data_IF_261012827142
#
_entry.id   IF_261012827142
#
_cell.length_a   1.000
_cell.length_b   1.000
_cell.length_c   1.000
_cell.angle_alpha   90.00
_cell.angle_beta   90.00
_cell.angle_gamma   90.00
#
_symmetry.space_group_name_H-M   'P 1'
#
loop_
_entity.id
_entity.type
_entity.pdbx_description
1 polymer ?
#
# COMPACT_ATOMS: atom_id res chain seq x y z
N UNK A 1 -0.84 -20.70 -4.39
CA UNK A 1 -0.67 -19.39 -3.13
C UNK A 1 -0.12 -17.76 -3.53
N UNK A 2 -0.97 -16.85 -3.44
CA UNK A 2 -0.25 -15.43 -3.89
C UNK A 2 0.45 -14.66 -2.59
N UNK A 3 1.55 -13.62 -3.20
CA UNK A 3 2.14 -12.83 -2.36
C UNK A 3 1.55 -11.65 -2.40
N UNK A 4 0.95 -10.98 -1.21
CA UNK A 4 0.58 -9.90 -0.69
C UNK A 4 1.90 -8.36 -0.09
N UNK A 5 2.08 -7.99 -0.45
CA UNK A 5 3.38 -6.83 -0.08
C UNK A 5 1.66 -5.73 1.05
N UNK A 6 2.09 -5.35 2.50
CA UNK A 6 1.60 -4.34 2.56
C UNK A 6 2.94 -3.09 3.12
N UNK A 7 2.58 -2.03 2.49
CA UNK A 7 3.56 -1.07 2.15
C UNK A 7 2.89 0.06 3.16
N UNK A 8 4.43 0.26 3.93
CA UNK A 8 4.13 1.32 4.85
C UNK A 8 4.49 2.76 3.71
N UNK A 9 3.64 3.56 3.93
CA UNK A 9 3.81 4.73 2.77
C UNK A 9 4.11 5.91 3.45
N UNK A 10 4.42 6.02 4.69
CA UNK A 10 5.23 7.03 5.00
C UNK A 10 6.83 6.79 5.52
N UNK A 11 7.47 7.88 5.72
CA UNK A 11 8.51 7.62 6.20
C UNK A 11 9.11 8.76 7.29
N UNK A 12 7.80 10.01 7.57
CA UNK A 12 8.01 10.45 8.74
C UNK A 12 8.82 9.86 10.07
N UNK A 13 9.25 10.50 10.63
CA UNK A 13 10.15 10.47 11.88
C UNK A 13 8.83 10.36 12.86
N UNK A 14 8.25 9.15 13.91
CA UNK A 14 7.30 9.09 14.69
C UNK A 14 5.86 8.93 14.01
N UNK A 15 5.73 8.01 12.87
CA UNK A 15 5.37 7.39 11.82
C UNK A 15 4.15 6.90 12.74
N UNK A 16 2.60 6.88 12.58
CA UNK A 16 1.52 6.17 13.15
C UNK A 16 1.79 4.57 12.00
N UNK A 17 2.09 5.22 10.87
CA UNK A 17 1.94 3.90 9.48
C UNK A 17 2.59 2.55 9.93
N UNK A 18 3.52 2.70 11.08
CA UNK A 18 4.47 1.61 11.38
C UNK A 18 3.52 0.45 11.91
N UNK A 19 2.73 0.59 13.05
CA UNK A 19 2.07 0.17 14.09
C UNK A 19 0.92 -0.22 13.51
N UNK A 20 0.33 0.41 12.20
CA UNK A 20 -1.20 0.22 11.32
C UNK A 20 -1.01 -0.99 10.47
N UNK A 21 0.47 -0.54 9.55
CA UNK A 21 0.44 -2.15 8.52
C UNK A 21 1.01 -3.45 9.85
N UNK A 22 1.69 -3.15 10.84
CA UNK A 22 1.99 -4.24 11.93
C UNK A 22 0.73 -4.62 11.93
N UNK A 23 -0.45 -4.22 12.42
CA UNK A 23 -1.54 -4.42 13.06
C UNK A 23 -1.97 -5.01 12.01
N UNK A 24 -2.25 -4.63 11.00
CA UNK A 24 -2.95 -5.08 9.14
C UNK A 24 -1.86 -6.71 8.94
N UNK A 25 -0.84 -6.66 9.43
CA UNK A 25 0.30 -7.69 9.23
C UNK A 25 -0.41 -8.56 10.31
N UNK A 26 -0.51 -8.47 11.20
CA UNK A 26 -0.86 -9.57 12.44
C UNK A 26 -2.43 -10.30 12.41
N UNK A 27 -3.43 -9.55 11.22
CA UNK A 27 -4.28 -10.34 10.92
C UNK A 27 -4.32 -11.28 10.06
N UNK A 28 -3.58 -10.60 8.76
CA UNK A 28 -3.18 -11.18 7.95
C UNK A 28 -2.56 -12.62 8.06
N UNK A 29 -1.79 -12.80 9.28
CA UNK A 29 -0.71 -13.98 9.58
C UNK A 29 -2.03 -15.16 9.66
N UNK A 30 -3.03 -14.69 10.03
CA UNK A 30 -4.03 -15.83 10.63
C UNK A 30 -4.70 -16.47 9.52
N UNK A 31 -4.30 -16.44 8.24
CA UNK A 31 -4.85 -16.67 7.12
C UNK A 31 -3.94 -17.88 6.44
N UNK A 32 -4.52 -18.80 5.75
CA UNK A 32 -3.73 -19.58 4.74
C UNK A 32 -3.41 -19.50 3.58
N UNK A 33 -4.17 -18.37 2.92
CA UNK A 33 -4.87 -18.93 1.70
C UNK A 33 -3.78 -17.60 0.61
N UNK A 34 -2.62 -16.77 1.16
CA UNK A 34 -2.03 -16.06 0.76
C UNK A 34 -0.85 -15.74 1.87
N UNK A 35 0.44 -16.01 1.16
CA UNK A 35 1.69 -15.02 1.82
C UNK A 35 1.54 -13.35 1.88
N UNK A 36 1.84 -12.84 3.45
CA UNK A 36 2.00 -11.39 3.46
C UNK A 36 3.60 -11.17 3.57
N UNK A 37 3.84 -10.07 3.65
CA UNK A 37 4.95 -9.40 3.63
C UNK A 37 4.72 -7.57 4.17
N UNK A 38 5.49 -7.20 4.90
CA UNK A 38 5.60 -5.96 5.36
C UNK A 38 7.06 -4.89 4.13
N UNK A 39 6.22 -4.09 3.80
CA UNK A 39 7.57 -3.51 2.66
C UNK A 39 7.58 -2.36 3.57
N UNK A 40 8.50 -1.75 3.65
CA UNK A 40 8.72 -0.49 4.46
C UNK A 40 9.47 0.50 3.71
N UNK A 41 9.25 1.39 2.81
CA UNK A 41 9.73 2.33 2.08
C UNK A 41 10.86 2.90 2.69
N UNK A 42 10.87 3.15 3.83
CA UNK A 42 12.49 3.89 4.71
C UNK A 42 13.36 2.95 4.13
N UNK A 43 13.38 1.49 4.28
CA UNK A 43 14.33 0.57 3.49
C UNK A 43 15.18 0.76 2.60
N UNK A 44 14.25 1.11 1.32
CA UNK A 44 14.28 1.76 0.04
C UNK A 44 15.45 2.54 0.01
N UNK A 45 15.24 4.18 0.90
CA UNK A 45 15.80 5.21 1.05
C UNK A 45 15.85 5.95 -0.85
N UNK A 46 14.83 6.22 -1.20
CA UNK A 46 14.94 6.10 -3.23
C UNK A 46 14.96 7.76 -2.48
N UNK A 47 15.62 8.53 -3.59
CA UNK A 47 15.55 9.59 -3.61
C UNK A 47 14.19 10.62 -4.60
N UNK A 48 14.03 11.85 -4.66
CA UNK A 48 13.28 12.05 -5.84
C UNK A 48 13.56 11.44 -6.59
N UNK A 49 12.15 10.99 -7.79
CA UNK A 49 12.53 10.18 -8.90
C UNK A 49 13.92 10.92 -9.97
N UNK A 50 14.64 10.11 -10.35
CA UNK A 50 16.01 10.63 -10.87
C UNK A 50 16.08 9.94 -12.16
N UNK A 51 14.98 9.11 -12.45
CA UNK A 51 15.25 8.13 -13.66
C UNK A 51 14.98 9.44 -14.90
N UNK A 52 16.06 9.39 -16.03
CA UNK A 52 15.59 10.16 -17.39
C UNK A 52 14.42 9.80 -18.10
N UNK A 53 14.51 8.48 -18.23
CA UNK A 53 13.15 7.81 -18.82
C UNK A 53 11.78 7.83 -18.23
N UNK A 54 10.49 8.49 -18.54
CA UNK A 54 9.53 7.89 -17.66
C UNK A 54 9.09 6.21 -17.58
N UNK A 55 8.59 5.93 -16.34
CA UNK A 55 8.58 4.47 -15.57
C UNK A 55 7.63 3.55 -16.50
N UNK A 56 6.91 4.35 -17.86
CA UNK A 56 6.33 2.98 -19.05
C UNK A 56 7.01 2.22 -20.08
N UNK A 57 8.29 3.74 -19.73
CA UNK A 57 9.53 2.84 -20.71
C UNK A 57 10.50 1.41 -20.51
N UNK A 58 10.14 1.09 -19.20
CA UNK A 58 10.50 0.20 -18.31
C UNK A 58 12.68 -0.08 -18.54
N UNK A 59 12.92 1.15 -18.55
CA UNK A 59 14.28 1.46 -18.58
C UNK A 59 14.86 2.14 -17.36
N UNK A 60 15.55 1.40 -16.39
CA UNK A 60 15.76 1.91 -15.40
C UNK A 60 17.88 1.97 -15.09
N UNK A 61 17.97 3.00 -15.10
CA UNK A 61 19.47 2.99 -14.90
C UNK A 61 19.97 3.27 -13.40
N UNK A 62 19.13 3.43 -12.64
CA UNK A 62 19.68 3.62 -11.14
C UNK A 62 19.75 1.83 -10.59
N UNK A 63 20.76 1.68 -9.58
CA UNK A 63 20.10 0.65 -8.71
C UNK A 63 18.95 0.45 -7.36
N UNK A 64 19.06 1.70 -7.55
CA UNK A 64 17.67 1.86 -6.20
C UNK A 64 16.30 1.44 -7.05
N UNK A 65 15.98 2.11 -8.40
CA UNK A 65 15.15 1.93 -8.99
C UNK A 65 15.03 0.42 -9.40
N UNK A 66 15.75 -0.82 -9.85
CA UNK A 66 16.06 -1.73 -9.91
C UNK A 66 15.36 -2.78 -8.53
N UNK A 67 15.91 -2.55 -7.52
CA UNK A 67 15.83 -2.96 -6.60
C UNK A 67 14.45 -3.14 -5.97
N UNK A 68 13.83 -1.49 -6.10
CA UNK A 68 12.67 -1.37 -5.60
C UNK A 68 11.58 -2.12 -6.47
N UNK A 69 12.48 -2.16 -8.41
CA UNK A 69 11.02 -3.24 -9.21
C UNK A 69 11.14 -4.10 -9.20
N UNK A 70 12.25 -4.76 -8.86
CA UNK A 70 12.68 -6.11 -8.13
C UNK A 70 11.55 -6.53 -6.82
N UNK A 71 11.36 -6.15 -5.75
CA UNK A 71 11.03 -5.94 -4.80
C UNK A 71 9.28 -5.88 -5.53
N UNK A 72 8.91 -4.67 -6.10
CA UNK A 72 7.12 -4.90 -6.20
C UNK A 72 7.15 -5.60 -7.47
N UNK A 73 8.03 -6.21 -8.20
CA UNK A 73 7.42 -7.28 -9.00
C UNK A 73 7.38 -8.70 -8.50
N UNK A 74 7.95 -8.87 -7.95
CA UNK A 74 7.91 -10.23 -6.87
C UNK A 74 6.22 -10.06 -5.87
N UNK A 75 5.54 -9.50 -5.80
CA UNK A 75 4.18 -9.60 -5.34
C UNK A 75 2.91 -9.70 -6.62
N UNK A 76 2.26 -10.25 -6.07
CA UNK A 76 0.64 -10.33 -6.67
C UNK A 76 -0.42 -9.31 -6.10
N UNK A 77 -0.38 -8.87 -5.36
CA UNK A 77 -1.42 -7.81 -4.77
C UNK A 77 -0.48 -6.53 -3.75
N UNK A 78 -1.19 -5.56 -3.26
CA UNK A 78 -1.01 -4.58 -2.47
C UNK A 78 -1.62 -4.29 -1.53
N UNK A 79 -1.53 -4.12 -0.06
CA UNK A 79 -2.09 -3.36 0.73
C UNK A 79 -1.06 -2.20 1.17
N UNK A 80 -2.31 -0.79 0.36
CA UNK A 80 -1.10 0.77 0.81
C UNK A 80 -1.80 0.85 2.10
N UNK A 81 -0.59 1.26 3.28
CA UNK A 81 -1.13 2.02 4.45
C UNK A 81 -0.08 3.59 4.04
N UNK A 82 -1.33 4.49 4.24
CA UNK A 82 -1.13 5.83 3.91
C UNK A 82 -1.69 6.69 4.88
N UNK A 83 -0.74 7.55 5.37
CA UNK A 83 -1.21 8.65 5.95
C UNK A 83 -1.52 9.85 5.15
N UNK A 84 -3.01 10.73 5.45
CA UNK A 84 -3.10 11.84 4.86
C UNK A 84 -2.14 13.27 5.17
N UNK A 85 -1.41 13.56 4.44
CA UNK A 85 -0.89 14.61 4.31
C UNK A 85 -1.48 15.87 3.06
N UNK A 86 -2.11 16.99 4.01
CA UNK A 86 -2.32 18.34 2.99
C UNK A 86 -3.61 17.96 1.91
N UNK A 87 -4.53 16.50 2.70
CA UNK A 87 -5.47 16.20 1.87
C UNK A 87 -5.10 14.90 0.91
N UNK A 88 -3.77 14.58 0.45
CA UNK A 88 -3.60 13.54 -0.02
C UNK A 88 -2.39 12.58 0.36
N UNK A 89 -1.89 11.14 -0.02
CA UNK A 89 -1.03 10.48 0.50
C UNK A 89 -0.28 11.22 0.63
N UNK A 90 0.89 10.29 1.32
CA UNK A 90 2.16 11.19 1.78
C UNK A 90 3.01 11.13 0.76
N UNK A 91 4.08 12.51 0.18
CA UNK A 91 4.93 12.46 -0.66
C UNK A 91 6.10 11.29 -1.29
N UNK A 92 6.47 10.73 -0.10
CA UNK A 92 7.49 9.55 -0.07
C UNK A 92 6.52 8.29 -0.78
N UNK A 93 5.20 8.00 -0.66
CA UNK A 93 4.25 7.08 -1.23
C UNK A 93 4.92 6.96 -2.91
N UNK A 94 3.70 8.36 -3.42
CA UNK A 94 3.83 8.83 -4.27
C UNK A 94 4.74 9.17 -5.39
N UNK A 95 5.74 9.10 -4.61
CA UNK A 95 7.26 9.20 -5.09
C UNK A 95 7.88 7.93 -5.84
N UNK A 96 7.43 6.78 -4.38
CA UNK A 96 7.95 5.47 -4.73
C UNK A 96 7.16 4.86 -5.89
N UNK A 97 5.68 4.89 -6.09
CA UNK A 97 4.84 4.41 -7.17
C UNK A 97 5.25 5.12 -8.48
N UNK A 98 5.82 6.17 -8.51
CA UNK A 98 6.16 7.06 -9.59
C UNK A 98 7.63 6.83 -10.47
N UNK A 99 8.28 5.89 -9.78
CA UNK A 99 9.63 4.85 -10.37
C UNK A 99 8.85 4.19 -11.10
N UNK A 100 8.03 3.33 -11.06
CA UNK A 100 7.89 1.88 -11.71
C UNK A 100 6.32 2.38 -12.57
N UNK A 101 5.92 1.08 -13.25
CA UNK A 101 5.52 1.30 -14.18
C UNK A 101 4.12 -0.54 -14.35
N UNK A 102 5.15 -1.00 -15.11
CA UNK A 102 4.55 -2.17 -15.03
C UNK A 102 4.57 -3.41 -14.16
N UNK A 103 5.02 -2.81 -13.04
CA UNK A 103 5.86 -4.05 -12.43
C UNK A 103 4.30 -4.07 -10.78
N UNK A 104 3.40 -2.92 -11.67
CA UNK A 104 2.31 -2.53 -10.92
C UNK A 104 0.27 -3.03 -11.61
N UNK A 105 1.57 -3.47 -12.81
CA UNK A 105 0.08 -4.08 -13.94
C UNK A 105 -0.66 -4.96 -13.64
N UNK A 106 -1.81 -5.24 -13.41
CA UNK A 106 -2.64 -6.56 -13.42
C UNK A 106 -2.47 -7.28 -12.07
N UNK A 107 -2.66 -6.45 -11.17
CA UNK A 107 -2.67 -7.08 -9.79
C UNK A 107 -3.62 -6.17 -8.90
N UNK A 108 -4.33 -6.76 -7.57
CA UNK A 108 -4.92 -5.88 -6.87
C UNK A 108 -4.52 -5.02 -5.45
N UNK A 109 -5.61 -4.11 -4.96
CA UNK A 109 -4.63 -2.95 -4.44
C UNK A 109 -5.81 -2.95 -3.03
N UNK A 110 -5.61 -3.30 -2.26
CA UNK A 110 -6.90 -2.52 -0.46
C UNK A 110 -5.57 -1.60 -0.26
N UNK A 111 -6.13 -0.29 0.65
CA UNK A 111 -6.29 0.62 0.99
C UNK A 111 -6.65 0.58 2.49
N UNK A 112 -5.26 0.97 3.86
CA UNK A 112 -5.70 1.08 5.58
C UNK A 112 -5.16 2.45 5.36
N UNK A 113 -5.81 3.59 5.83
CA UNK A 113 -5.50 4.84 5.90
C UNK A 113 -5.40 5.36 7.25
N UNK A 114 -4.87 6.45 7.54
CA UNK A 114 -5.31 7.23 8.93
C UNK A 114 -5.04 8.49 8.85
N UNK A 115 -5.98 9.02 9.84
CA UNK A 115 -5.73 10.57 9.98
C UNK A 115 -6.78 11.38 10.54
N UNK A 116 -6.98 12.27 10.37
CA UNK A 116 -8.05 13.36 11.17
C UNK A 116 -9.23 12.85 10.94
N UNK A 117 -9.58 12.93 9.24
CA UNK A 117 -10.49 12.33 8.59
C UNK A 117 -10.31 10.71 8.59
N UNK A 118 -9.79 10.17 9.21
CA UNK A 118 -9.45 8.52 8.90
C UNK A 118 -8.85 8.46 7.44
N UNK A 119 -8.17 9.59 6.79
CA UNK A 119 -7.22 9.54 5.78
C UNK A 119 -7.86 9.16 4.17
N UNK A 120 -9.22 9.64 4.15
CA UNK A 120 -10.28 8.92 3.28
C UNK A 120 -9.69 9.77 1.83
N UNK A 121 -9.52 10.86 2.04
CA UNK A 121 -9.07 11.54 0.76
C UNK A 121 -7.64 11.16 0.17
N UNK A 122 -6.83 10.95 0.84
CA UNK A 122 -5.74 10.09 0.05
C UNK A 122 -6.14 8.70 -0.16
N UNK A 123 -6.85 8.44 -0.01
CA UNK A 123 -7.26 6.90 -0.65
C UNK A 123 -7.63 7.39 -1.66
N UNK A 124 -8.99 8.31 -2.04
CA UNK A 124 -9.61 8.64 -3.15
C UNK A 124 -8.38 9.03 -4.18
N UNK A 125 -7.11 9.53 -3.71
CA UNK A 125 -6.81 10.16 -4.47
C UNK A 125 -5.47 9.00 -5.05
N UNK A 126 -5.61 7.79 -4.45
CA UNK A 126 -4.75 6.93 -4.86
C UNK A 126 -5.39 6.04 -5.81
N UNK A 127 -6.68 5.76 -5.79
CA UNK A 127 -7.73 5.11 -6.29
C UNK A 127 -7.40 5.75 -7.78
N UNK A 128 -7.27 7.07 -7.94
CA UNK A 128 -7.30 7.42 -9.23
C UNK A 128 -5.95 7.06 -10.03
N UNK A 129 -4.98 7.04 -9.58
CA UNK A 129 -3.73 6.62 -9.64
C UNK A 129 -3.56 5.17 -10.11
N UNK A 130 -4.67 4.52 -9.22
CA UNK A 130 -4.60 2.33 -9.46
C UNK A 130 -5.06 2.80 -10.77
N UNK A 131 -5.69 3.23 -10.98
CA UNK A 131 -6.82 3.62 -12.92
C UNK A 131 -5.19 3.55 -13.88
N UNK A 132 -4.45 4.49 -13.28
CA UNK A 132 -3.74 4.70 -15.00
C UNK A 132 -2.42 3.92 -14.60
N UNK A 133 -1.93 2.87 -13.72
CA UNK A 133 -0.71 1.93 -13.38
C UNK A 133 -2.04 0.28 -13.27
N UNK A 134 -3.20 0.43 -14.03
CA UNK A 134 -3.83 -0.78 -13.96
C UNK A 134 -3.92 -1.91 -12.97
N UNK A 135 -4.41 -1.14 -12.10
CA UNK A 135 -3.98 -1.69 -10.98
C UNK A 135 -5.70 -2.20 -10.42
N UNK A 136 -6.22 -3.19 -10.18
CA UNK A 136 -7.27 -3.18 -9.62
C UNK A 136 -7.73 -3.02 -8.36
N UNK A 137 -8.23 -2.02 -7.95
CA UNK A 137 -8.67 -1.37 -6.65
C UNK A 137 -9.84 -1.76 -5.89
N UNK A 138 -10.18 -2.37 -4.46
CA UNK A 138 -10.94 -3.43 -3.93
C UNK A 138 -11.94 -2.33 -3.28
N UNK A 139 -12.99 -2.24 -3.16
CA UNK A 139 -13.66 -1.06 -2.90
C UNK A 139 -13.91 -1.35 -1.04
N UNK A 140 -13.55 -2.24 -0.14
CA UNK A 140 -13.34 -2.50 0.98
C UNK A 140 -12.11 -1.72 1.29
N UNK A 141 -12.15 -0.94 2.37
CA UNK A 141 -11.13 -0.08 2.62
C UNK A 141 -11.06 -0.17 4.43
N UNK A 142 -9.97 0.25 5.30
CA UNK A 142 -9.53 0.36 6.36
C UNK A 142 -9.08 2.58 6.80
N UNK A 143 -10.29 2.83 7.31
CA UNK A 143 -10.31 4.39 7.26
C UNK A 143 -9.91 4.65 9.30
N UNK A 144 -8.88 5.13 9.57
CA UNK A 144 -8.68 4.89 10.63
C UNK A 144 -8.27 6.61 11.48
N UNK A 145 -9.35 7.17 12.12
CA UNK A 145 -9.18 8.39 12.63
C UNK A 145 -8.31 8.40 13.78
N UNK A 146 -7.60 9.76 13.86
CA UNK A 146 -6.73 9.64 14.84
C UNK A 146 -7.35 10.39 16.35
N UNK A 147 -8.82 10.34 16.77
CA UNK A 147 -9.88 10.96 17.06
C UNK A 147 -9.81 9.87 17.85
N UNK A 148 -10.51 8.70 17.40
CA UNK A 148 -11.53 7.34 17.71
C UNK A 148 -10.73 6.33 17.77
N UNK A 149 -9.53 6.19 17.22
CA UNK A 149 -8.08 4.70 17.17
C UNK A 149 -7.08 4.44 17.28
N UNK A 150 -6.73 6.12 17.77
CA UNK A 150 -6.08 6.30 18.53
C UNK A 150 -5.79 6.85 20.00
N UNK A 151 -5.32 6.29 20.57
CA UNK A 151 -4.73 6.83 22.26
C UNK A 151 -3.74 8.30 21.87
N UNK A 152 -3.85 9.18 22.70
CA UNK A 152 -2.72 10.54 22.39
C UNK A 152 -2.50 10.71 21.18
N UNK A 153 -3.22 10.37 19.91
CA UNK A 153 -2.71 10.38 18.55
C UNK A 153 -1.73 9.72 18.22
N UNK A 154 -1.37 8.63 18.73
CA UNK A 154 -0.16 7.76 18.43
C UNK A 154 0.36 6.49 18.94
N UNK A 155 -0.98 5.74 19.67
CA UNK A 155 -0.90 4.62 20.26
C UNK A 155 -2.36 4.03 19.31
N UNK A 156 -2.11 3.24 18.53
CA UNK A 156 -2.97 2.46 17.71
C UNK A 156 -4.06 1.48 18.46
N UNK A 157 -5.17 1.70 18.80
CA UNK A 157 -6.25 1.47 19.30
C UNK A 157 -7.76 0.54 18.26
N UNK A 158 -7.60 -0.23 17.41
CA UNK A 158 -8.57 -0.34 16.27
C UNK A 158 -9.58 -1.18 16.74
N UNK A 159 -11.10 -0.17 16.72
CA UNK A 159 -12.10 -1.36 17.40
C UNK A 159 -12.54 -2.43 16.29
N UNK A 160 -13.31 -3.52 16.98
CA UNK A 160 -13.84 -4.51 16.48
C UNK A 160 -14.24 -3.80 14.81
N UNK A 161 -15.32 -3.33 14.86
CA UNK A 161 -15.63 -2.66 12.91
C UNK A 161 -14.31 -2.73 12.30
N UNK A 162 -13.28 -2.10 12.95
CA UNK A 162 -12.31 -1.57 12.19
C UNK A 162 -10.98 -2.77 11.71
N UNK A 163 -11.23 -4.06 12.76
CA UNK A 163 -10.72 -5.32 12.53
C UNK A 163 -11.97 -6.53 11.49
N UNK A 164 -12.96 -5.89 11.54
CA UNK A 164 -14.17 -6.37 10.14
C UNK A 164 -13.88 -5.89 8.73
N UNK A 165 -13.78 -4.07 9.07
CA UNK A 165 -13.29 -4.07 7.82
C UNK A 165 -11.84 -4.18 7.02
N UNK A 166 -10.78 -4.74 7.99
CA UNK A 166 -9.72 -4.81 7.56
C UNK A 166 -9.72 -6.54 6.71
N UNK A 167 -9.99 -7.30 7.49
CA UNK A 167 -10.67 -8.75 7.23
C UNK A 167 -11.33 -8.64 5.41
N UNK A 168 -12.20 -7.76 5.82
CA UNK A 168 -13.30 -7.60 4.69
C UNK A 168 -12.57 -7.71 3.13
N UNK A 169 -11.25 -6.00 3.48
CA UNK A 169 -10.54 -5.84 2.44
C UNK A 169 -9.29 -6.76 1.82
N UNK A 170 -8.90 -7.50 3.15
CA UNK A 170 -7.92 -8.47 3.09
C UNK A 170 -8.71 -9.91 1.88
N UNK A 171 -10.02 -10.08 2.18
CA UNK A 171 -10.74 -11.14 1.56
C UNK A 171 -10.53 -10.47 -0.44
N UNK A 172 -11.29 -9.32 -0.37
CA UNK A 172 -11.59 -8.80 -1.45
C UNK A 172 -9.63 -8.98 -2.42
N UNK A 173 -8.69 -8.21 -1.74
CA UNK A 173 -7.75 -8.48 -2.24
C UNK A 173 -7.19 -9.67 -2.76
N UNK A 174 -7.30 -10.61 -1.90
CA UNK A 174 -6.44 -11.68 -1.70
C UNK A 174 -7.76 -12.55 -3.18
N UNK A 175 -8.85 -12.31 -3.45
CA UNK A 175 -9.69 -12.86 -4.25
C UNK A 175 -9.53 -12.28 -5.43
N UNK A 176 -9.18 -10.85 -5.72
CA UNK A 176 -8.84 -10.14 -6.96
C UNK A 176 -7.10 -10.32 -7.54
N UNK A 177 -6.46 -10.70 -6.21
CA UNK A 177 -4.93 -10.87 -6.84
C UNK A 177 -4.74 -12.36 -7.28
N UNK A 178 -5.86 -13.33 -6.89
CA UNK A 178 -5.69 -14.93 -7.61
C UNK A 178 -6.45 -14.65 -8.53
N UNK A 179 -7.53 -13.67 -9.22
CA UNK A 179 -8.54 -13.79 -10.84
C UNK A 179 -7.61 -13.22 -11.47
N UNK A 180 -6.36 -11.73 -11.19
CA UNK A 180 -5.36 -11.26 -11.75
C UNK A 180 -4.34 -12.16 -12.28
N UNK A 181 -4.09 -13.47 -11.94
CA UNK A 181 -3.01 -14.16 -11.96
C UNK A 181 -2.78 -14.37 -13.67
N UNK A 182 -3.69 -14.69 -14.06
CA UNK A 182 -3.23 -14.91 -15.74
C UNK A 182 -3.15 -14.24 -16.72
N UNK A 183 -3.74 -13.05 -15.94
CA UNK A 183 -2.91 -11.81 -16.88
C UNK A 183 -1.48 -11.12 -17.00
N UNK A 184 -1.04 -11.89 -15.68
CA UNK A 184 0.56 -11.83 -15.81
C UNK A 184 1.60 -12.57 -16.57
N UNK A 185 1.16 -13.05 -17.50
CA UNK A 185 2.03 -14.11 -17.96
C UNK A 185 3.06 -13.47 -19.22
#
# INVERSE_FOLDING_TARGET
VIKVAIIIGSTRPGRNGEAVARWVHDLALKRDDAEFELVDLKDFDLPHLDEVMPAAMGRYSHPHTRAWAAKIASFDAYVFVTPEYNHSTSGALKNAIDFLYAEWNNKAAGFVSYGSNGGTRAVEHLRLVMGELQVADVRAQVALSLFTDFENFSVLNPSAEQEDAATAMLDQVVAWGQALCPLRT
#
